data_IF_634823888101
#
_entry.id   IF_634823888101
#
_cell.length_a   1.000
_cell.length_b   1.000
_cell.length_c   1.000
_cell.angle_alpha   90.00
_cell.angle_beta   90.00
_cell.angle_gamma   90.00
#
_symmetry.space_group_name_H-M   'P 1'
#
loop_
_entity.id
_entity.type
_entity.pdbx_description
1 polymer ?
#
# COMPACT_ATOMS: atom_id res chain seq x y z
N UNK A 1 -6.89 -8.26 12.58
CA UNK A 1 -8.04 -7.20 11.96
C UNK A 1 -8.00 -7.38 10.36
N UNK A 2 -8.50 -7.02 9.31
CA UNK A 2 -9.17 -7.33 8.13
C UNK A 2 -8.11 -6.39 7.46
N UNK A 3 -7.95 -6.18 6.34
CA UNK A 3 -7.55 -5.22 5.78
C UNK A 3 -7.81 -4.07 5.02
N UNK A 4 -8.77 -4.54 4.59
CA UNK A 4 -9.67 -3.22 4.27
C UNK A 4 -9.79 -2.22 5.87
N UNK A 5 -10.51 -2.55 6.32
CA UNK A 5 -10.53 -1.88 8.21
C UNK A 5 -9.17 -0.91 8.38
N UNK A 6 -8.17 -2.08 7.82
CA UNK A 6 -6.42 -1.27 8.30
C UNK A 6 -6.29 -0.06 7.08
N UNK A 7 -6.88 -0.08 5.84
CA UNK A 7 -6.52 0.26 4.89
C UNK A 7 -7.63 1.58 5.03
N UNK A 8 -8.54 1.64 5.15
CA UNK A 8 -9.30 3.08 5.88
C UNK A 8 -9.47 3.34 7.26
N UNK A 9 -8.68 3.09 7.90
CA UNK A 9 -7.77 3.74 9.46
C UNK A 9 -6.77 4.10 9.27
N UNK A 10 -5.82 3.77 7.83
CA UNK A 10 -4.39 4.37 7.91
C UNK A 10 -5.32 5.62 6.79
N UNK A 11 -6.05 5.54 6.04
CA UNK A 11 -6.31 6.41 4.92
C UNK A 11 -6.74 7.75 5.62
N UNK A 12 -7.58 7.44 6.76
CA UNK A 12 -8.26 8.64 7.86
C UNK A 12 -6.69 9.27 8.44
N UNK A 13 -5.93 8.47 9.40
CA UNK A 13 -5.03 9.08 9.77
C UNK A 13 -4.11 10.07 8.54
N UNK A 14 -3.83 9.18 7.79
CA UNK A 14 -3.41 10.38 6.62
C UNK A 14 -3.81 11.54 6.50
N UNK A 15 -5.45 11.49 5.92
CA UNK A 15 -6.31 12.26 5.89
C UNK A 15 -6.46 13.19 7.04
N UNK A 16 -6.08 12.84 8.40
CA UNK A 16 -6.05 14.21 9.47
C UNK A 16 -5.16 15.01 9.62
N UNK A 17 -3.79 14.71 8.57
CA UNK A 17 -3.03 15.36 8.02
C UNK A 17 -2.16 15.74 10.14
N UNK A 18 -1.41 16.78 9.74
CA UNK A 18 -0.84 16.76 11.21
C UNK A 18 1.03 17.65 10.65
N UNK A 19 2.16 17.96 11.73
CA UNK A 19 2.90 18.14 10.89
C UNK A 19 3.66 17.25 9.90
N UNK A 20 4.67 17.39 9.36
CA UNK A 20 5.63 16.87 8.61
C UNK A 20 5.97 15.45 9.10
N UNK A 21 6.56 15.50 10.52
CA UNK A 21 7.11 13.97 10.87
C UNK A 21 5.63 13.47 10.98
N UNK A 22 4.70 14.06 11.35
CA UNK A 22 3.23 12.70 11.66
C UNK A 22 2.95 12.45 10.02
N UNK A 23 3.00 12.82 9.18
CA UNK A 23 2.59 12.49 7.91
C UNK A 23 3.50 11.38 7.41
N UNK A 24 4.81 11.82 7.58
CA UNK A 24 6.13 10.88 7.04
C UNK A 24 5.66 9.35 7.78
N UNK A 25 5.12 9.34 9.21
CA UNK A 25 4.71 8.41 10.47
C UNK A 25 3.42 7.43 9.31
N UNK A 26 2.65 8.40 9.09
CA UNK A 26 1.19 7.94 8.57
C UNK A 26 1.60 7.22 7.07
N UNK A 27 2.87 7.56 6.22
CA UNK A 27 2.76 7.27 5.24
C UNK A 27 3.67 6.04 5.46
N UNK A 28 4.78 5.87 6.09
CA UNK A 28 5.51 4.85 6.29
C UNK A 28 4.49 3.72 7.38
N UNK A 29 3.40 3.72 7.54
CA UNK A 29 2.76 3.03 8.09
C UNK A 29 1.92 2.14 6.98
N UNK A 30 1.20 3.21 5.62
CA UNK A 30 0.62 2.71 4.34
C UNK A 30 1.20 1.70 3.95
N UNK A 31 3.32 2.69 3.67
CA UNK A 31 4.11 1.05 2.99
C UNK A 31 3.75 0.10 3.78
N UNK A 32 4.43 0.09 4.46
CA UNK A 32 4.57 -1.31 5.78
C UNK A 32 2.89 -1.95 5.32
N UNK A 33 1.79 -1.23 5.54
CA UNK A 33 0.89 -2.33 5.52
C UNK A 33 0.82 -2.33 3.77
N UNK A 34 0.87 -2.01 2.93
CA UNK A 34 1.30 -2.56 1.37
C UNK A 34 1.66 -3.52 1.26
N UNK A 35 3.24 -3.69 1.91
CA UNK A 35 3.96 -4.29 2.73
C UNK A 35 3.43 -6.04 2.45
N UNK A 36 2.85 -5.70 3.92
CA UNK A 36 2.39 -7.16 4.22
C UNK A 36 1.22 -7.17 3.45
N UNK A 37 0.37 -6.77 3.07
CA UNK A 37 -0.78 -7.28 2.20
C UNK A 37 -0.37 -7.78 0.64
N UNK A 38 1.01 -6.96 0.26
CA UNK A 38 1.40 -8.19 -1.07
C UNK A 38 2.37 -9.27 -0.51
N UNK A 39 2.50 -9.52 0.71
CA UNK A 39 3.34 -10.78 1.07
C UNK A 39 2.06 -11.66 1.16
N UNK A 40 1.35 -11.60 1.92
CA UNK A 40 -0.11 -12.27 1.91
C UNK A 40 -0.41 -13.01 1.00
N UNK A 41 -0.92 -12.15 0.08
CA UNK A 41 -1.31 -12.39 -1.33
C UNK A 41 -0.26 -13.65 -2.58
N UNK A 42 0.79 -13.05 -2.50
CA UNK A 42 2.01 -14.31 -3.10
C UNK A 42 2.07 -15.39 -2.07
N UNK A 43 1.32 -15.45 -0.81
CA UNK A 43 1.62 -17.02 -0.27
C UNK A 43 0.60 -17.61 -0.39
N UNK A 44 -0.80 -16.49 0.15
CA UNK A 44 -1.98 -17.31 0.31
C UNK A 44 -3.10 -16.77 -0.73
N UNK A 45 -3.01 -15.82 -1.78
CA UNK A 45 -3.74 -15.17 -2.70
C UNK A 45 -3.79 -16.39 -4.14
N UNK A 46 -4.48 -15.59 -5.00
CA UNK A 46 -4.41 -16.28 -6.47
C UNK A 46 -3.09 -16.72 -7.12
N UNK A 47 -3.23 -17.82 -7.21
CA UNK A 47 -2.02 -17.96 -8.33
C UNK A 47 -1.32 -16.72 -9.12
N UNK A 48 -2.38 -16.33 -10.12
CA UNK A 48 -2.12 -15.72 -11.31
C UNK A 48 -1.45 -14.15 -10.83
N UNK A 49 -2.09 -13.71 -9.25
CA UNK A 49 -1.73 -12.22 -8.65
C UNK A 49 0.33 -12.45 -7.88
N UNK A 50 0.03 -13.93 -7.87
CA UNK A 50 1.60 -13.78 -6.98
C UNK A 50 2.50 -12.77 -7.30
N UNK A 51 3.14 -13.14 -8.73
CA UNK A 51 4.13 -11.91 -9.07
C UNK A 51 4.21 -10.87 -8.62
N UNK A 52 3.07 -10.25 -9.03
CA UNK A 52 2.68 -8.54 -8.56
C UNK A 52 2.58 -8.33 -6.98
N UNK A 53 1.90 -9.60 -6.49
CA UNK A 53 2.36 -9.40 -5.01
C UNK A 53 3.39 -9.39 -4.48
N UNK A 54 4.44 -10.14 -4.81
CA UNK A 54 5.96 -10.11 -5.07
C UNK A 54 6.32 -9.11 -4.82
N UNK A 55 6.15 -8.21 -5.97
CA UNK A 55 6.45 -7.00 -6.65
C UNK A 55 6.04 -5.66 -5.63
N UNK A 56 4.87 -6.11 -4.77
CA UNK A 56 4.01 -5.16 -4.34
C UNK A 56 4.88 -4.80 -2.72
N UNK A 57 5.16 -6.23 -2.38
CA UNK A 57 5.81 -6.58 -1.41
C UNK A 57 7.10 -5.94 -1.33
N UNK A 58 7.93 -5.71 -2.48
CA UNK A 58 9.80 -5.33 -2.67
C UNK A 58 9.61 -4.12 -2.57
N UNK A 59 8.48 -3.24 -3.67
CA UNK A 59 8.10 -2.20 -3.58
C UNK A 59 7.98 -0.43 -2.63
N UNK A 60 7.03 -1.84 -1.87
CA UNK A 60 6.31 -1.23 -0.08
C UNK A 60 7.15 -1.23 0.29
N UNK A 61 8.39 -2.42 0.70
CA UNK A 61 9.78 -1.96 1.79
C UNK A 61 10.41 -1.36 0.95
N UNK A 62 10.60 -0.87 0.21
CA UNK A 62 11.54 -0.08 -0.70
C UNK A 62 11.46 1.36 -0.29
N UNK A 63 9.84 1.69 -0.39
CA UNK A 63 9.14 3.16 0.27
C UNK A 63 9.36 3.37 1.71
N UNK A 64 9.39 2.00 2.71
CA UNK A 64 10.01 2.23 3.85
C UNK A 64 11.13 2.14 4.48
N UNK A 65 12.01 1.80 3.72
CA UNK A 65 13.55 2.06 3.71
C UNK A 65 14.11 3.46 3.61
N UNK A 66 13.39 4.23 2.43
CA UNK A 66 13.78 5.53 2.17
C UNK A 66 13.68 6.39 3.48
N UNK A 67 12.54 6.01 3.85
CA UNK A 67 11.66 6.87 5.01
C UNK A 67 12.54 6.41 6.61
N UNK A 68 12.68 7.48 7.81
CA UNK A 68 13.02 7.08 8.98
C UNK A 68 12.04 6.24 9.37
N UNK A 69 12.32 5.49 9.88
CA UNK A 69 11.30 4.19 10.89
C UNK A 69 11.00 4.81 11.82
N UNK A 70 9.81 5.15 12.26
CA UNK A 70 8.94 5.66 12.94
C UNK A 70 8.99 4.94 14.32
N UNK A 71 9.14 5.34 15.91
CA UNK A 71 9.34 4.99 16.78
C UNK A 71 7.74 4.13 17.42
N UNK A 72 7.32 3.10 17.28
CA UNK A 72 5.98 2.48 17.67
C UNK A 72 5.91 1.26 18.20
N UNK A 73 5.02 1.21 19.28
CA UNK A 73 5.07 0.00 19.65
C UNK A 73 4.20 -1.18 18.73
N UNK A 74 4.74 -2.48 19.27
CA UNK A 74 3.94 -3.24 18.38
C UNK A 74 2.74 -3.39 17.99
N UNK A 75 1.82 -2.93 19.10
CA UNK A 75 0.69 -3.11 19.11
C UNK A 75 0.25 -2.04 17.62
N UNK A 76 0.65 -0.81 17.68
CA UNK A 76 0.76 0.50 17.04
C UNK A 76 1.33 0.14 15.27
N UNK A 77 1.66 -0.67 15.19
CA UNK A 77 2.26 -1.06 13.64
C UNK A 77 1.05 -1.94 13.10
N UNK A 78 0.37 -1.24 12.24
CA UNK A 78 -1.39 -1.67 11.44
C UNK A 78 -0.73 -2.81 10.77
N UNK A 79 0.51 -3.07 9.95
CA UNK A 79 0.92 -3.88 9.26
C UNK A 79 0.88 -5.03 10.26
N UNK A 80 1.20 -5.23 11.51
CA UNK A 80 1.31 -6.24 12.58
C UNK A 80 -0.17 -6.62 12.51
N UNK A 81 -1.27 -5.21 12.43
CA UNK A 81 -2.41 -6.30 13.50
C UNK A 81 -3.08 -7.10 11.94
N UNK A 82 -2.78 -6.99 10.94
CA UNK A 82 -3.29 -7.54 9.32
C UNK A 82 -3.28 -9.16 10.13
N UNK A 83 -4.24 -9.96 10.01
CA UNK A 83 -4.56 -10.73 9.97
C UNK A 83 -5.10 -11.97 9.04
N UNK A 84 -5.83 -10.69 8.14
CA UNK A 84 -6.56 -11.81 7.15
C UNK A 84 -7.13 -10.84 6.05
N UNK A 85 -6.85 -11.13 4.62
CA UNK A 85 -6.90 -10.20 3.04
C UNK A 85 -8.78 -9.83 3.24
N UNK A 86 -9.53 -10.78 3.86
CA UNK A 86 -10.88 -10.77 3.10
C UNK A 86 -11.05 -10.92 1.84
N UNK A 87 -11.89 -9.72 1.35
CA UNK A 87 -12.39 -9.70 0.02
C UNK A 87 -10.81 -9.35 -0.84
N UNK A 88 -10.41 -9.97 -1.74
CA UNK A 88 -8.97 -9.17 -2.10
C UNK A 88 -9.05 -7.83 -3.15
N UNK A 89 -10.17 -8.47 -3.78
CA UNK A 89 -10.33 -7.25 -4.85
C UNK A 89 -10.67 -5.73 -3.91
N UNK A 90 -11.43 -5.84 -3.21
CA UNK A 90 -12.05 -4.83 -2.26
C UNK A 90 -10.61 -4.31 -1.67
N UNK A 91 -10.10 -5.32 -1.31
CA UNK A 91 -8.47 -4.54 -0.16
C UNK A 91 -7.45 -3.92 -1.14
N UNK A 92 -7.62 -4.23 -2.47
CA UNK A 92 -6.77 -4.16 -3.62
C UNK A 92 -7.28 -2.89 -4.42
N UNK A 93 -8.47 -2.57 -4.52
CA UNK A 93 -9.44 -1.18 -5.07
C UNK A 93 -8.83 -0.38 -3.81
N UNK A 94 -9.09 -0.28 -2.93
CA UNK A 94 -8.94 0.28 -1.52
C UNK A 94 -7.47 0.61 -1.10
N UNK A 95 -6.42 -0.23 -0.97
CA UNK A 95 -5.06 0.09 -1.25
C UNK A 95 -4.60 0.93 -2.68
N UNK A 96 -5.25 1.11 -3.48
CA UNK A 96 -4.71 1.56 -4.98
C UNK A 96 -5.16 2.99 -4.79
N UNK A 97 -6.43 3.48 -3.69
CA UNK A 97 -6.44 4.57 -3.95
C UNK A 97 -5.81 5.25 -2.24
N UNK A 98 -5.64 4.76 -1.31
CA UNK A 98 -4.54 5.07 -0.15
C UNK A 98 -3.49 5.33 -0.95
N UNK A 99 -2.75 4.28 -2.04
CA UNK A 99 -1.13 4.45 -2.34
C UNK A 99 -0.83 6.22 -3.01
N UNK A 100 -2.44 6.51 -4.31
CA UNK A 100 -1.95 7.55 -4.62
C UNK A 100 -2.24 8.69 -3.66
N UNK A 101 -3.18 8.94 -2.75
CA UNK A 101 -3.50 9.34 -1.28
C UNK A 101 -1.92 10.17 -0.71
N UNK A 102 -1.44 8.88 -0.86
CA UNK A 102 -0.14 8.90 0.13
C UNK A 102 1.34 9.93 -0.64
N UNK A 103 1.06 9.56 -1.98
CA UNK A 103 1.61 9.94 -3.20
C UNK A 103 1.59 11.60 -3.22
N UNK A 104 0.09 12.12 -2.51
CA UNK A 104 -0.18 13.68 -2.57
C UNK A 104 0.29 13.88 -1.14
N UNK A 105 0.01 13.27 -0.27
CA UNK A 105 0.57 13.77 0.83
C UNK A 105 2.20 14.79 0.73
N UNK A 106 2.99 13.01 0.27
CA UNK A 106 4.33 13.24 0.13
C UNK A 106 4.83 14.46 -0.84
N UNK A 107 4.14 14.60 -1.54
CA UNK A 107 4.31 16.11 -2.82
C UNK A 107 4.40 17.38 -2.17
N UNK A 108 3.39 16.94 -1.24
CA UNK A 108 3.10 18.79 -0.06
C UNK A 108 4.45 18.62 0.68
N UNK A 109 4.88 17.78 1.86
CA UNK A 109 5.48 17.54 2.20
C UNK A 109 6.98 17.58 1.18
N UNK A 110 7.36 17.67 0.11
CA UNK A 110 8.45 17.88 -0.49
C UNK A 110 8.50 19.43 -1.20
N UNK A 111 7.36 19.95 -1.46
CA UNK A 111 7.07 21.47 -1.79
C UNK A 111 7.47 22.34 -0.39
N UNK A 112 7.22 21.84 0.78
CA UNK A 112 7.52 22.39 1.98
C UNK A 112 8.85 22.00 2.70
N UNK A 113 9.87 21.37 1.93
CA UNK A 113 11.14 20.47 2.65
C UNK A 113 11.93 21.89 2.12
N UNK A 114 12.80 22.05 3.83
CA UNK A 114 13.81 23.60 3.79
C UNK A 114 15.09 22.52 2.86
N UNK A 115 15.47 21.20 3.42
CA UNK A 115 16.11 20.77 2.65
C UNK A 115 16.12 19.26 1.99
N UNK A 116 17.15 19.20 1.53
CA UNK A 116 17.45 18.75 0.21
C UNK A 116 17.45 17.07 0.33
N UNK A 117 17.76 16.43 1.71
CA UNK A 117 17.60 15.43 2.16
C UNK A 117 15.77 14.82 2.50
N UNK A 118 15.30 15.69 2.73
CA UNK A 118 13.63 15.31 3.34
C UNK A 118 13.15 15.57 1.84
N UNK A 119 13.75 16.44 1.40
CA UNK A 119 13.15 16.56 -0.42
C UNK A 119 13.43 14.66 -1.33
N UNK A 120 13.92 14.65 -1.17
CA UNK A 120 14.96 13.47 -1.98
C UNK A 120 14.13 12.00 -1.78
N UNK A 121 14.24 12.08 -0.02
CA UNK A 121 13.43 10.97 0.58
C UNK A 121 11.72 11.12 -0.24
N UNK A 122 10.88 12.15 -0.15
CA UNK A 122 9.59 12.14 -0.54
C UNK A 122 9.72 11.71 -2.02
N UNK A 123 11.01 11.79 -2.88
CA UNK A 123 10.63 11.62 -4.32
C UNK A 123 10.94 10.06 -4.23
N UNK A 124 11.50 9.91 -3.59
CA UNK A 124 12.15 8.02 -4.02
C UNK A 124 10.78 7.24 -3.23
N UNK A 125 9.92 8.10 -1.84
CA UNK A 125 9.08 7.20 -1.27
C UNK A 125 7.67 7.52 -2.52
N UNK A 126 7.29 8.90 -3.18
CA UNK A 126 6.42 9.30 -3.69
C UNK A 126 6.76 7.98 -5.06
N UNK A 127 7.51 8.07 -5.79
CA UNK A 127 7.78 6.61 -6.91
C UNK A 127 7.75 5.37 -6.04
N UNK A 128 8.18 4.83 -5.34
CA UNK A 128 8.07 3.55 -4.52
C UNK A 128 5.88 3.09 -4.52
N UNK A 129 5.02 4.55 -3.99
CA UNK A 129 4.20 4.22 -3.71
C UNK A 129 3.74 4.25 -5.01
N UNK A 130 3.77 5.45 -6.34
CA UNK A 130 3.46 4.63 -7.26
C UNK A 130 3.73 3.55 -8.09
N UNK A 131 5.02 2.97 -7.93
CA UNK A 131 5.44 1.53 -8.97
C UNK A 131 4.52 0.58 -8.13
N UNK A 132 4.32 0.53 -6.31
CA UNK A 132 3.15 0.06 -5.81
C UNK A 132 1.83 0.16 -6.39
N UNK A 133 1.31 1.14 -5.98
CA UNK A 133 0.16 1.50 -6.88
C UNK A 133 0.02 0.48 -8.52
N UNK A 134 0.59 0.70 -9.59
CA UNK A 134 0.66 -0.10 -10.88
C UNK A 134 0.63 -1.65 -10.41
N UNK A 135 1.52 -1.78 -9.24
CA UNK A 135 1.00 -3.47 -8.89
C UNK A 135 -0.24 -3.82 -8.54
N UNK A 136 -1.07 -2.74 -7.72
CA UNK A 136 -2.24 -3.24 -7.43
C UNK A 136 -3.30 -3.23 -8.66
N UNK A 137 -2.71 -1.98 -9.47
CA UNK A 137 -3.83 -2.11 -11.19
C UNK A 137 -3.54 -3.51 -11.49
N UNK A 138 -2.42 -3.82 -11.57
CA UNK A 138 -2.21 -5.16 -12.48
C UNK A 138 -3.24 -6.38 -11.68
N UNK A 139 -3.09 -6.24 -10.33
CA UNK A 139 -3.77 -7.10 -10.19
C UNK A 139 -5.33 -7.46 -10.27
N UNK A 140 -5.63 -6.09 -10.13
CA UNK A 140 -6.80 -5.99 -10.03
C UNK A 140 -7.75 -6.12 -11.75
N UNK A 141 -6.87 -6.05 -12.36
CA UNK A 141 -6.92 -6.33 -14.30
C UNK A 141 -7.07 -8.00 -14.08
N UNK A 142 -6.07 -8.52 -13.49
CA UNK A 142 -5.70 -9.99 -13.58
C UNK A 142 -7.32 -10.49 -12.76
N UNK A 143 -7.37 -10.03 -12.05
CA UNK A 143 -8.61 -10.47 -11.13
C UNK A 143 -10.44 -10.65 -12.03
N UNK A 144 -10.14 -9.12 -12.52
CA UNK A 144 -11.28 -8.81 -13.79
C UNK A 144 -11.53 -10.05 -14.91
N UNK A 145 -10.14 -10.37 -15.51
CA UNK A 145 -10.35 -11.31 -16.61
C UNK A 145 -10.39 -12.80 -16.23
N UNK A 146 -9.78 -13.10 -15.05
CA UNK A 146 -10.57 -14.52 -14.31
C UNK A 146 -12.08 -14.20 -13.90
N UNK A 147 -12.88 -13.57 -13.18
CA UNK A 147 -13.96 -13.47 -13.26
C UNK A 147 -14.82 -13.50 -14.74
N UNK A 148 -14.43 -12.85 -15.86
CA UNK A 148 -14.77 -13.11 -17.27
C UNK A 148 -14.94 -14.19 -17.58
N UNK A 149 -13.53 -15.29 -17.19
CA UNK A 149 -13.62 -16.69 -18.23
C UNK A 149 -14.53 -17.70 -16.88
N UNK A 150 -14.47 -17.31 -16.16
CA UNK A 150 -15.41 -18.48 -14.72
C UNK A 150 -17.02 -18.36 -16.07
N UNK A 151 -17.69 -17.37 -16.16
CA UNK A 151 -18.80 -17.91 -17.24
C UNK A 151 -18.81 -18.74 -17.92
N UNK A 152 -17.68 -18.52 -18.93
CA UNK A 152 -17.82 -19.78 -19.96
C UNK A 152 -17.24 -21.10 -19.82
N UNK A 153 -17.24 -21.45 -18.42
CA UNK A 153 -16.74 -22.73 -18.05
C UNK A 153 -18.45 -23.59 -17.42
N UNK A 154 -19.40 -22.35 -16.95
CA UNK A 154 -20.32 -23.22 -16.78
C UNK A 154 -21.62 -23.59 -17.60
N UNK A 155 -21.14 -23.38 -18.98
CA UNK A 155 -22.11 -23.43 -20.01
C UNK A 155 -21.66 -24.39 -21.42
N UNK A 156 -20.94 -25.36 -20.89
CA UNK A 156 -19.74 -26.39 -21.66
C UNK A 156 -20.20 -27.63 -21.63
#
# INVERSE_FOLDING_TARGET
>A
MDAVRLIVTSGRALAAGGEVPDILTEVWQVQALAQAIGSRLAVSGPPELRGEAIGLTELAGRGCGVLTTPELAPGELRAAQLTELGDARQALMRLGTLLGETGIALVGVACAADDEATYWQCMEAIDAADESRDRVLEMLRKLAARDAELPEREAG
#
